data_IF_297160053659
#
_entry.id   IF_297160053659
#
_cell.length_a   1.000
_cell.length_b   1.000
_cell.length_c   1.000
_cell.angle_alpha   90.00
_cell.angle_beta   90.00
_cell.angle_gamma   90.00
#
_symmetry.space_group_name_H-M   'P 1'
#
loop_
_entity.id
_entity.type
_entity.pdbx_description
1 polymer ?
#
# COMPACT_ATOMS: atom_id res chain seq x y z
N UNK A 1 -19.32 39.10 -70.97
CA UNK A 1 -20.94 38.63 -70.68
C UNK A 1 -20.45 37.19 -70.00
N UNK A 2 -21.04 37.62 -68.75
CA UNK A 2 -20.33 36.59 -67.50
C UNK A 2 -21.16 35.06 -67.44
N UNK A 3 -20.87 34.27 -66.63
CA UNK A 3 -22.01 33.34 -65.84
C UNK A 3 -21.47 31.91 -67.15
N UNK A 4 -21.54 31.03 -66.34
CA UNK A 4 -21.54 29.88 -64.60
C UNK A 4 -20.16 28.97 -64.90
N UNK A 5 -19.29 29.09 -64.41
CA UNK A 5 -18.81 28.29 -63.99
C UNK A 5 -19.68 27.18 -62.81
N UNK A 6 -20.06 26.39 -63.37
CA UNK A 6 -20.51 25.23 -62.54
C UNK A 6 -19.64 25.19 -61.51
N UNK A 7 -19.97 24.89 -60.14
CA UNK A 7 -19.31 25.11 -59.10
C UNK A 7 -19.18 23.41 -58.77
N UNK A 8 -18.14 22.84 -59.08
CA UNK A 8 -18.20 21.88 -58.66
C UNK A 8 -17.81 21.15 -56.94
N UNK A 9 -18.92 21.11 -56.41
CA UNK A 9 -18.86 21.22 -54.86
C UNK A 9 -18.54 19.40 -54.46
N UNK A 10 -17.15 19.63 -54.73
CA UNK A 10 -15.85 18.75 -53.98
C UNK A 10 -16.38 18.77 -52.56
N UNK A 11 -16.76 17.92 -52.19
CA UNK A 11 -17.26 17.27 -50.88
C UNK A 11 -15.94 17.49 -49.96
N UNK A 12 -15.93 18.29 -48.41
CA UNK A 12 -15.14 18.10 -47.83
C UNK A 12 -14.06 16.75 -47.70
N UNK A 13 -12.47 16.29 -47.96
CA UNK A 13 -12.53 15.60 -47.76
C UNK A 13 -11.98 14.89 -45.91
N UNK A 14 -12.87 14.28 -45.19
CA UNK A 14 -12.73 14.28 -44.09
C UNK A 14 -11.18 13.92 -43.66
N UNK A 15 -10.39 14.80 -43.12
CA UNK A 15 -9.03 14.06 -42.81
C UNK A 15 -9.21 13.65 -41.19
N UNK A 16 -8.86 12.45 -41.76
CA UNK A 16 -8.57 10.86 -40.97
C UNK A 16 -7.90 11.19 -39.28
N UNK A 17 -8.58 11.77 -38.76
CA UNK A 17 -7.72 12.03 -37.36
C UNK A 17 -6.76 10.65 -36.96
N UNK A 18 -5.20 11.01 -37.63
CA UNK A 18 -4.37 10.70 -37.57
C UNK A 18 -4.20 10.42 -35.46
N UNK A 19 -4.84 9.16 -35.30
CA UNK A 19 -4.42 8.78 -34.23
C UNK A 19 -2.88 8.63 -33.64
N UNK A 20 -2.54 9.58 -32.91
CA UNK A 20 -1.10 9.38 -32.18
C UNK A 20 -0.60 8.11 -31.94
N UNK A 21 0.24 7.44 -32.56
CA UNK A 21 0.79 5.70 -31.43
C UNK A 21 1.21 6.15 -30.27
N UNK A 22 0.57 5.46 -29.29
CA UNK A 22 0.91 5.89 -28.16
C UNK A 22 2.27 5.62 -27.76
N UNK A 23 2.70 6.34 -27.72
CA UNK A 23 4.09 6.12 -26.55
C UNK A 23 4.50 4.87 -26.52
N UNK A 24 5.20 4.10 -26.89
CA UNK A 24 6.04 2.70 -26.34
C UNK A 24 5.91 2.91 -24.78
N UNK A 25 6.08 4.02 -23.85
CA UNK A 25 6.48 4.37 -22.72
C UNK A 25 5.11 4.33 -22.04
N UNK A 26 4.37 4.63 -22.71
CA UNK A 26 2.56 4.36 -21.52
C UNK A 26 2.18 2.89 -21.86
N UNK A 27 2.57 2.03 -23.19
CA UNK A 27 2.38 0.73 -23.40
C UNK A 27 3.15 -0.25 -22.19
N UNK A 28 4.78 0.17 -21.45
CA UNK A 28 5.13 -0.41 -20.86
C UNK A 28 4.70 -0.18 -19.70
N UNK A 29 4.64 1.06 -19.26
CA UNK A 29 3.81 1.59 -18.04
C UNK A 29 2.40 0.70 -17.26
N UNK A 30 1.54 0.57 -18.35
CA UNK A 30 0.47 -0.54 -18.55
C UNK A 30 0.97 -2.09 -17.91
N UNK A 31 1.60 -2.48 -18.53
CA UNK A 31 2.15 -3.85 -17.79
C UNK A 31 2.59 -3.65 -16.95
N UNK A 32 3.21 -3.07 -16.31
CA UNK A 32 4.12 -2.57 -14.84
C UNK A 32 3.06 -2.63 -14.19
N UNK A 33 1.51 -2.26 -14.82
CA UNK A 33 0.40 -2.24 -13.47
C UNK A 33 -0.19 -2.88 -13.62
N UNK A 34 -0.17 -4.09 -14.24
CA UNK A 34 -0.92 -5.42 -14.59
C UNK A 34 0.14 -6.71 -13.81
N UNK A 35 1.03 -5.93 -13.51
CA UNK A 35 2.34 -6.42 -12.86
C UNK A 35 2.08 -6.94 -11.19
N UNK A 36 1.92 -5.65 -10.94
CA UNK A 36 1.70 -5.40 -9.17
C UNK A 36 0.10 -5.10 -8.64
N UNK A 37 -0.51 -5.94 -10.18
CA UNK A 37 -2.42 -5.53 -9.82
C UNK A 37 -2.41 -6.63 -8.72
N UNK A 38 -1.93 -8.27 -8.72
CA UNK A 38 -2.40 -8.80 -7.90
C UNK A 38 -2.13 -8.85 -6.51
N UNK A 39 -1.11 -8.43 -6.12
CA UNK A 39 -0.15 -7.93 -5.03
C UNK A 39 -1.56 -6.89 -4.21
N UNK A 40 -1.52 -5.50 -5.42
CA UNK A 40 -2.51 -4.43 -4.74
C UNK A 40 -3.69 -5.09 -4.15
N UNK A 41 -4.22 -5.93 -5.02
CA UNK A 41 -5.91 -6.70 -4.91
C UNK A 41 -5.78 -7.04 -3.49
N UNK A 42 -4.63 -8.38 -3.55
CA UNK A 42 -4.85 -8.92 -1.75
C UNK A 42 -4.52 -7.52 -1.19
N UNK A 43 -3.53 -7.01 -0.86
CA UNK A 43 -3.25 -6.11 0.08
C UNK A 43 -4.17 -5.03 0.15
N UNK A 44 -5.49 -4.71 -0.62
CA UNK A 44 -6.43 -3.77 -0.79
C UNK A 44 -7.48 -4.82 0.22
N UNK A 45 -7.67 -5.81 -0.27
CA UNK A 45 -8.95 -6.86 -0.10
C UNK A 45 -8.90 -7.23 1.11
N UNK A 46 -7.65 -7.76 1.82
CA UNK A 46 -6.87 -8.48 3.07
C UNK A 46 -6.41 -7.51 4.04
N UNK A 47 -5.56 -6.77 3.61
CA UNK A 47 -4.93 -6.09 4.79
C UNK A 47 -5.34 -4.95 4.97
N UNK A 48 -6.27 -3.96 4.00
CA UNK A 48 -6.34 -2.87 4.33
C UNK A 48 -8.00 -3.26 5.52
N UNK A 49 -8.23 -4.23 5.19
CA UNK A 49 -10.20 -4.44 6.46
C UNK A 49 -8.82 -4.89 7.53
N UNK A 50 -8.22 -5.09 7.86
CA UNK A 50 -7.61 -6.27 9.02
C UNK A 50 -7.22 -4.73 9.92
N UNK A 51 -6.14 -3.94 9.01
CA UNK A 51 -5.75 -2.18 9.58
C UNK A 51 -6.76 -1.77 10.08
N UNK A 52 -8.00 -1.60 9.21
CA UNK A 52 -9.15 -0.96 9.27
C UNK A 52 -10.12 -1.49 11.14
N UNK A 53 -10.03 -2.84 11.35
CA UNK A 53 -10.70 -3.68 12.13
C UNK A 53 -9.63 -3.22 13.14
N UNK A 54 -8.41 -3.51 13.10
CA UNK A 54 -7.64 -3.14 14.49
C UNK A 54 -7.69 -1.81 15.01
N UNK A 55 -7.75 -1.09 14.03
CA UNK A 55 -7.86 0.66 14.87
C UNK A 55 -9.34 0.63 15.35
N UNK A 56 -10.23 0.01 14.83
CA UNK A 56 -11.78 0.13 15.28
C UNK A 56 -11.53 -0.56 16.84
N UNK A 57 -10.94 -2.20 16.83
CA UNK A 57 -10.96 -2.43 18.06
C UNK A 57 -10.12 -1.57 18.61
N UNK A 58 -9.19 -0.97 18.76
CA UNK A 58 -8.42 -0.26 19.61
C UNK A 58 -9.01 0.83 20.66
N UNK A 59 -10.28 1.32 19.60
CA UNK A 59 -10.93 2.58 20.20
C UNK A 59 -12.46 1.75 20.98
N UNK A 60 -12.74 0.18 21.04
CA UNK A 60 -13.83 -0.48 21.23
C UNK A 60 -13.13 -1.59 22.66
N UNK A 61 -14.45 -1.87 23.26
CA UNK A 61 -14.65 -2.77 23.86
C UNK A 61 -14.92 -3.60 23.62
N UNK A 62 -14.28 -5.07 23.77
CA UNK A 62 -15.18 -6.59 23.20
C UNK A 62 -15.99 -7.44 24.23
N UNK A 63 -17.30 -6.94 23.76
CA UNK A 63 -18.31 -7.62 24.76
C UNK A 63 -18.30 -9.46 23.75
N UNK A 64 -18.17 -10.34 24.60
CA UNK A 64 -18.69 -12.17 24.09
C UNK A 64 -20.15 -11.75 24.60
N UNK A 65 -20.61 -11.81 23.40
CA UNK A 65 -22.30 -12.75 23.57
C UNK A 65 -22.00 -13.95 23.98
N UNK A 66 -23.00 -14.64 24.53
CA UNK A 66 -23.11 -16.07 25.09
C UNK A 66 -23.88 -17.17 23.78
N UNK A 67 -24.25 -16.40 23.32
CA UNK A 67 -24.79 -16.99 21.77
C UNK A 67 -23.54 -17.02 20.56
N UNK A 68 -22.09 -16.54 21.18
CA UNK A 68 -21.23 -16.82 19.93
C UNK A 68 -21.01 -15.83 19.30
N UNK A 69 -19.82 -15.45 18.84
CA UNK A 69 -19.42 -14.06 18.31
C UNK A 69 -19.31 -12.62 19.48
N UNK A 70 -18.83 -11.39 19.38
CA UNK A 70 -18.76 -10.64 19.71
C UNK A 70 -19.52 -9.36 19.34
N UNK A 71 -19.55 -7.98 20.38
CA UNK A 71 -20.09 -6.76 20.19
C UNK A 71 -18.97 -5.85 20.61
N UNK A 72 -19.10 -5.11 19.75
CA UNK A 72 -18.16 -3.79 20.23
C UNK A 72 -18.54 -2.39 20.60
N UNK A 73 -18.53 -1.80 21.74
CA UNK A 73 -18.77 -0.72 22.60
C UNK A 73 -17.89 -0.03 22.41
N UNK A 74 -18.17 1.01 21.50
CA UNK A 74 -17.39 2.03 21.84
C UNK A 74 -17.00 2.96 22.67
N UNK A 75 -15.65 2.83 22.86
CA UNK A 75 -15.10 3.27 24.09
C UNK A 75 -13.76 4.96 23.92
N UNK A 76 -14.27 5.01 23.10
CA UNK A 76 -13.01 5.75 22.49
C UNK A 76 -11.79 6.18 23.08
N UNK A 77 -11.63 6.75 23.61
CA UNK A 77 -9.91 6.55 24.42
C UNK A 77 -9.20 6.52 26.04
N UNK A 78 -10.63 5.96 25.98
CA UNK A 78 -10.73 4.85 27.62
C UNK A 78 -9.75 3.56 27.91
N UNK A 79 -9.77 2.70 26.77
CA UNK A 79 -8.54 1.66 26.24
C UNK A 79 -7.09 2.67 26.33
N UNK A 80 -6.90 3.18 25.60
CA UNK A 80 -5.54 3.95 25.56
C UNK A 80 -5.10 4.66 27.40
N UNK A 81 -6.17 5.14 27.82
CA UNK A 81 -5.73 5.84 29.30
C UNK A 81 -5.26 4.92 30.37
N UNK A 82 -6.35 3.49 30.14
CA UNK A 82 -6.12 2.24 30.71
C UNK A 82 -4.69 2.00 30.87
N UNK A 83 -4.47 1.66 28.93
CA UNK A 83 -3.22 0.97 28.76
C UNK A 83 -1.67 1.54 29.69
N UNK A 84 -1.77 3.21 29.13
CA UNK A 84 -0.95 3.88 29.33
C UNK A 84 -0.13 4.40 30.94
N UNK A 85 -1.65 4.93 31.92
CA UNK A 85 -1.46 5.29 33.01
C UNK A 85 -1.95 4.36 33.95
N UNK A 86 -2.63 3.27 33.66
CA UNK A 86 -3.41 2.53 34.82
C UNK A 86 -2.73 1.27 34.68
N UNK A 87 -2.36 0.75 33.82
CA UNK A 87 -1.53 -0.39 33.38
C UNK A 87 0.11 -0.50 33.46
N UNK A 88 1.17 -1.04 34.35
CA UNK A 88 2.25 -0.78 34.51
C UNK A 88 3.01 -1.53 33.55
N UNK A 89 2.18 -3.11 33.60
CA UNK A 89 2.50 -4.11 32.69
C UNK A 89 2.61 -3.49 31.29
N UNK A 90 1.81 -3.02 31.02
CA UNK A 90 1.65 -2.33 29.51
C UNK A 90 2.68 -1.73 28.88
N UNK A 91 2.76 -0.55 29.99
CA UNK A 91 4.19 -0.17 29.87
C UNK A 91 5.43 -0.76 30.27
N UNK A 92 6.02 -1.58 30.76
CA UNK A 92 6.68 -2.35 30.93
C UNK A 92 7.27 -3.16 29.41
N UNK A 93 6.16 -3.59 29.37
CA UNK A 93 6.16 -4.45 27.90
C UNK A 93 6.68 -3.64 26.90
N UNK A 94 6.14 -2.70 26.52
CA UNK A 94 6.31 -1.31 25.33
C UNK A 94 7.40 -0.76 25.71
N UNK A 95 8.18 -0.45 27.12
CA UNK A 95 9.40 0.33 26.93
C UNK A 95 10.74 -1.32 26.61
N UNK A 96 10.36 -2.02 26.85
CA UNK A 96 11.01 -3.72 26.78
C UNK A 96 10.95 -3.94 25.93
N UNK A 97 9.78 -3.44 25.10
CA UNK A 97 9.80 -3.87 23.22
C UNK A 97 10.65 -3.18 22.57
N UNK A 98 10.71 -1.86 22.43
CA UNK A 98 10.97 -1.07 21.87
C UNK A 98 12.84 -0.80 22.36
N UNK A 99 13.34 -1.13 23.74
CA UNK A 99 14.59 -1.04 24.01
C UNK A 99 15.08 -2.44 23.24
N UNK A 100 14.71 -3.31 23.05
CA UNK A 100 15.23 -4.95 22.36
C UNK A 100 15.26 -4.30 20.83
N UNK A 101 14.11 -3.63 20.07
CA UNK A 101 14.31 -3.23 18.58
C UNK A 101 15.58 -2.11 18.75
N UNK A 102 15.79 -1.03 19.33
CA UNK A 102 16.82 -0.71 19.23
C UNK A 102 17.94 -1.30 19.60
N UNK A 103 18.23 -2.47 20.13
CA UNK A 103 19.43 -2.80 20.03
C UNK A 103 19.32 -4.07 18.96
N UNK A 104 18.37 -4.42 18.19
CA UNK A 104 18.39 -5.85 17.54
C UNK A 104 18.75 -5.35 16.10
N UNK A 105 17.81 -4.27 15.82
CA UNK A 105 18.14 -3.34 14.63
C UNK A 105 19.39 -3.71 13.84
N UNK A 106 20.20 -2.35 14.65
CA UNK A 106 21.57 -2.28 14.61
C UNK A 106 22.28 -3.70 14.41
N UNK A 107 22.42 -4.36 15.19
CA UNK A 107 22.94 -5.70 15.57
C UNK A 107 22.73 -6.24 14.07
N UNK A 108 21.35 -6.48 14.07
CA UNK A 108 21.20 -6.84 12.26
C UNK A 108 21.65 -6.07 10.86
N UNK A 109 21.45 -5.21 11.19
CA UNK A 109 22.78 -4.40 10.03
C UNK A 109 23.97 -4.42 9.88
N UNK A 110 24.97 -4.40 11.47
CA UNK A 110 25.55 -4.64 10.96
C UNK A 110 26.33 -6.38 10.68
N UNK A 111 25.61 -7.36 11.38
CA UNK A 111 25.47 -8.40 10.99
C UNK A 111 25.33 -9.09 9.24
N UNK A 112 24.07 -8.23 8.70
CA UNK A 112 23.77 -8.32 7.48
C UNK A 112 25.03 -7.55 6.50
N UNK A 113 25.21 -6.86 6.74
CA UNK A 113 26.66 -5.55 6.40
C UNK A 113 28.04 -6.91 6.25
N UNK A 114 27.95 -7.38 7.31
CA UNK A 114 29.47 -8.29 7.37
C UNK A 114 29.21 -9.65 6.57
N UNK A 115 28.26 -10.28 6.24
CA UNK A 115 28.04 -11.38 5.66
C UNK A 115 27.68 -10.76 3.90
N UNK A 116 27.02 -9.39 4.09
CA UNK A 116 26.97 -8.84 2.49
C UNK A 116 28.71 -8.72 2.07
N UNK A 117 29.33 -8.43 2.78
CA UNK A 117 30.53 -8.20 2.58
C UNK A 117 31.79 -9.04 2.25
N UNK A 118 31.01 -10.31 3.07
CA UNK A 118 32.07 -11.74 2.80
C UNK A 118 31.70 -12.42 1.89
N UNK A 119 30.40 -12.82 1.42
CA UNK A 119 29.82 -13.02 0.18
C UNK A 119 29.88 -11.87 -1.07
N UNK A 120 30.61 -10.83 -1.13
CA UNK A 120 30.53 -9.87 -1.95
C UNK A 120 32.78 -9.81 -2.37
N UNK A 121 32.97 -10.43 -1.68
CA UNK A 121 34.46 -10.73 -1.95
C UNK A 121 34.38 -12.12 -2.92
N UNK A 122 35.46 -12.31 -3.87
CA UNK A 122 35.31 -13.27 -4.75
C UNK A 122 35.80 -14.26 -4.37
N UNK A 123 35.15 -15.77 -3.75
CA UNK A 123 35.76 -16.91 -2.67
C UNK A 123 36.61 -17.82 -3.98
N UNK A 124 36.40 -17.20 -4.99
CA UNK A 124 37.06 -17.93 -6.17
C UNK A 124 38.11 -16.66 -7.35
N UNK A 125 39.33 -16.86 -6.95
CA UNK A 125 40.47 -16.68 -7.79
C UNK A 125 41.05 -18.13 -8.22
#
# INVERSE_FOLDING_TARGET
MNAEAKLNTGKPAVIGKKTKPKSLDSRKARVGYIFVAPFLIVFLLVYVPIVFESIQYSFSYIVTRNSGGFDLDFVGFDNYNEALFINPDFIQTLTSGIKQLVIDIPAIVIFSLFIAVVLNQKIFA
#
